data_IF_593177738922
#
_entry.id   IF_593177738922
#
_cell.length_a   1.000
_cell.length_b   1.000
_cell.length_c   1.000
_cell.angle_alpha   90.00
_cell.angle_beta   90.00
_cell.angle_gamma   90.00
#
_symmetry.space_group_name_H-M   'P 1'
#
loop_
_entity.id
_entity.type
_entity.pdbx_description
1 polymer ?
#
# COMPACT_ATOMS: atom_id res chain seq x y z
N UNK A 1 14.14 30.45 -5.39
CA UNK A 1 12.10 29.96 -5.14
C UNK A 1 11.25 31.58 -5.26
N UNK A 2 10.33 31.16 -6.03
CA UNK A 2 9.02 32.14 -6.09
C UNK A 2 7.97 32.00 -5.39
N UNK A 3 7.10 33.34 -5.41
CA UNK A 3 5.63 33.09 -4.54
C UNK A 3 4.80 32.07 -5.36
N UNK A 4 3.86 31.09 -4.79
CA UNK A 4 3.20 30.29 -5.30
C UNK A 4 1.90 30.57 -4.50
N UNK A 5 0.63 30.11 -5.33
CA UNK A 5 -0.51 29.73 -4.27
C UNK A 5 -0.75 28.47 -3.29
N UNK A 6 -0.69 28.85 -2.09
CA UNK A 6 -1.08 27.97 -1.05
C UNK A 6 -2.10 26.57 -1.84
N UNK A 7 -2.99 27.12 -2.63
CA UNK A 7 -3.93 25.67 -3.29
C UNK A 7 -2.74 25.47 -4.48
N UNK A 8 -1.87 25.89 -5.50
CA UNK A 8 -0.98 25.42 -5.88
C UNK A 8 -0.03 24.01 -5.42
N UNK A 9 0.31 24.45 -3.92
CA UNK A 9 1.27 23.50 -3.24
C UNK A 9 0.14 22.37 -2.66
N UNK A 10 -1.01 23.11 -2.42
CA UNK A 10 -1.46 21.23 -1.89
C UNK A 10 -2.07 20.53 -2.58
N UNK A 11 -2.66 21.22 -3.82
CA UNK A 11 -2.87 19.94 -5.05
C UNK A 11 -1.65 19.57 -5.58
N UNK A 12 -0.20 19.80 -5.22
CA UNK A 12 1.01 18.89 -6.11
C UNK A 12 1.44 17.80 -5.21
N UNK A 13 0.68 17.63 -3.72
CA UNK A 13 0.31 16.30 -3.11
C UNK A 13 -0.91 15.69 -3.62
N UNK A 14 -2.25 16.35 -4.17
CA UNK A 14 -3.43 15.08 -4.62
C UNK A 14 -3.40 14.76 -5.69
N UNK A 15 -2.18 15.62 -6.83
CA UNK A 15 -1.80 14.64 -7.58
C UNK A 15 -0.96 13.59 -7.56
N UNK A 16 -0.63 13.55 -6.48
CA UNK A 16 0.34 12.16 -6.32
C UNK A 16 -0.21 11.19 -5.67
N UNK A 17 -1.12 11.81 -4.93
CA UNK A 17 -1.98 10.52 -4.56
C UNK A 17 -3.38 10.41 -5.23
N UNK A 18 -3.64 10.79 -6.01
CA UNK A 18 -4.08 10.29 -7.58
C UNK A 18 -3.72 9.59 -8.17
N UNK A 19 -2.34 9.59 -8.45
CA UNK A 19 -1.62 8.55 -9.31
C UNK A 19 -1.65 7.18 -8.05
N UNK A 20 -1.80 7.32 -6.72
CA UNK A 20 -1.47 6.12 -5.73
C UNK A 20 -3.49 5.57 -6.01
N UNK A 21 -3.79 6.05 -5.95
CA UNK A 21 -5.69 5.81 -6.39
C UNK A 21 -5.25 4.68 -7.73
N UNK A 22 -4.95 5.88 -8.75
CA UNK A 22 -4.95 4.93 -10.23
C UNK A 22 -4.30 3.48 -9.80
N UNK A 23 -2.92 3.58 -9.10
CA UNK A 23 -2.46 2.31 -8.91
C UNK A 23 -3.17 1.28 -8.29
N UNK A 24 -4.03 1.57 -7.75
CA UNK A 24 -4.65 0.69 -6.64
C UNK A 24 -6.08 -0.18 -7.60
N UNK A 25 -6.68 0.97 -7.72
CA UNK A 25 -7.70 0.15 -9.24
C UNK A 25 -7.11 -0.53 -10.44
N UNK A 26 -5.78 -0.18 -10.96
CA UNK A 26 -5.41 -1.16 -11.95
C UNK A 26 -4.59 -2.46 -11.40
N UNK A 27 -4.29 -2.61 -9.62
CA UNK A 27 -3.80 -3.56 -9.03
C UNK A 27 -5.19 -4.46 -9.24
N UNK A 28 -6.15 -4.01 -8.16
CA UNK A 28 -7.45 -4.43 -8.35
C UNK A 28 -7.89 -5.04 -9.68
N UNK A 29 -7.73 -4.90 -10.93
CA UNK A 29 -7.89 -5.26 -11.80
C UNK A 29 -7.45 -6.31 -12.46
N UNK A 30 -5.56 -6.54 -12.34
CA UNK A 30 -4.85 -7.19 -12.87
C UNK A 30 -5.11 -8.58 -11.94
N UNK A 31 -5.52 -8.27 -10.65
CA UNK A 31 -5.61 -9.41 -9.36
C UNK A 31 -7.05 -9.89 -9.56
N UNK A 32 -7.92 -9.67 -10.57
CA UNK A 32 -9.17 -10.21 -10.28
C UNK A 32 -9.45 -11.47 -11.01
N UNK A 33 -8.24 -12.77 -10.77
CA UNK A 33 -8.35 -13.66 -11.74
C UNK A 33 -8.12 -14.81 -10.48
N UNK A 34 -8.83 -15.88 -10.77
CA UNK A 34 -9.07 -17.01 -9.60
C UNK A 34 -7.91 -18.20 -9.57
N UNK A 35 -7.31 -18.46 -8.59
CA UNK A 35 -6.66 -19.49 -8.63
C UNK A 35 -7.05 -20.97 -8.13
N UNK A 36 -8.38 -20.60 -7.85
CA UNK A 36 -9.53 -21.83 -7.23
C UNK A 36 -9.25 -23.21 -8.52
N UNK A 37 -9.40 -24.18 -8.42
CA UNK A 37 -8.98 -25.06 -9.23
C UNK A 37 -8.00 -25.74 -9.65
N UNK A 38 -6.58 -25.07 -8.93
CA UNK A 38 -5.24 -25.32 -9.46
C UNK A 38 -4.85 -26.70 -8.39
N UNK A 39 -5.93 -26.98 -7.45
CA UNK A 39 -5.13 -28.39 -6.58
C UNK A 39 -3.59 -27.66 -5.83
N UNK A 40 -3.45 -29.04 -5.56
CA UNK A 40 -1.63 -28.84 -5.23
C UNK A 40 -0.88 -27.90 -5.56
N UNK A 41 -1.21 -27.80 -7.55
CA UNK A 41 -0.19 -27.60 -8.40
C UNK A 41 -0.46 -28.25 -9.82
N UNK A 42 -1.02 -28.85 -9.92
CA UNK A 42 -1.33 -29.66 -11.22
C UNK A 42 -2.77 -29.58 -11.38
N UNK A 43 -3.55 -28.66 -10.89
CA UNK A 43 -5.26 -28.77 -11.33
C UNK A 43 -5.77 -30.21 -10.56
N UNK A 44 -6.89 -29.65 -10.40
CA UNK A 44 -8.22 -30.57 -9.74
C UNK A 44 -8.45 -31.85 -10.37
N UNK A 45 -8.98 -32.73 -9.80
CA UNK A 45 -8.78 -34.10 -10.42
C UNK A 45 -10.57 -33.86 -10.46
N UNK A 46 -11.43 -33.74 -9.52
CA UNK A 46 -12.73 -33.57 -9.64
C UNK A 46 -13.94 -33.19 -10.55
N UNK A 47 -13.53 -33.00 -11.58
CA UNK A 47 -14.54 -32.40 -12.52
C UNK A 47 -14.71 -30.64 -11.93
N UNK A 48 -14.36 -30.15 -11.81
CA UNK A 48 -14.68 -28.68 -11.31
C UNK A 48 -14.70 -27.74 -12.72
N UNK A 49 -15.51 -26.95 -13.12
CA UNK A 49 -15.22 -25.92 -13.75
C UNK A 49 -14.44 -24.42 -12.88
N UNK A 50 -13.51 -24.22 -13.10
CA UNK A 50 -12.49 -23.46 -12.82
C UNK A 50 -13.21 -21.84 -12.99
N UNK A 51 -13.98 -21.70 -14.41
CA UNK A 51 -14.55 -20.30 -14.92
C UNK A 51 -16.02 -20.07 -13.73
N UNK A 52 -16.60 -21.31 -13.81
CA UNK A 52 -17.81 -21.21 -13.02
C UNK A 52 -17.39 -20.57 -11.52
N UNK A 53 -16.44 -21.75 -10.86
CA UNK A 53 -16.30 -21.11 -9.47
C UNK A 53 -15.46 -19.60 -9.23
N UNK A 54 -14.79 -19.04 -10.46
CA UNK A 54 -14.29 -17.43 -10.54
C UNK A 54 -15.34 -16.73 -10.51
N UNK A 55 -16.40 -16.53 -11.50
CA UNK A 55 -17.77 -16.18 -11.42
C UNK A 55 -18.23 -16.12 -10.53
N UNK A 56 -18.45 -16.81 -9.74
CA UNK A 56 -19.20 -16.90 -8.32
C UNK A 56 -18.39 -16.53 -7.24
N UNK A 57 -17.18 -16.49 -6.79
CA UNK A 57 -16.68 -15.77 -6.47
C UNK A 57 -16.11 -14.31 -6.90
N UNK A 58 -16.41 -13.83 -7.90
CA UNK A 58 -16.53 -12.29 -8.12
C UNK A 58 -15.33 -12.10 -8.74
N UNK A 59 -14.13 -13.08 -9.44
CA UNK A 59 -13.43 -12.59 -10.00
C UNK A 59 -13.57 -12.46 -11.80
N UNK A 60 -13.37 -11.18 -12.15
CA UNK A 60 -13.38 -10.26 -13.29
C UNK A 60 -13.20 -10.90 -14.30
N UNK A 61 -11.72 -11.63 -14.34
CA UNK A 61 -10.97 -12.09 -15.30
C UNK A 61 -10.65 -13.51 -14.97
N UNK A 62 -11.93 -14.28 -14.94
CA UNK A 62 -11.67 -15.73 -14.97
C UNK A 62 -10.86 -16.71 -13.95
N UNK A 63 -10.42 -17.81 -14.21
CA UNK A 63 -9.17 -18.22 -13.79
C UNK A 63 -8.05 -18.30 -14.08
N UNK A 64 -7.14 -18.76 -13.18
CA UNK A 64 -5.14 -19.04 -13.79
C UNK A 64 -5.26 -19.56 -14.77
N UNK A 65 -4.60 -19.39 -15.79
CA UNK A 65 -3.97 -19.94 -16.92
C UNK A 65 -2.88 -21.20 -16.49
N UNK A 66 -2.52 -21.10 -15.30
CA UNK A 66 -1.82 -22.67 -14.94
C UNK A 66 -1.74 -22.42 -13.79
N UNK A 67 -1.81 -23.73 -13.43
CA UNK A 67 -2.06 -24.55 -12.01
C UNK A 67 -0.81 -24.13 -10.76
N UNK A 68 0.34 -24.11 -11.55
CA UNK A 68 1.73 -24.47 -11.06
C UNK A 68 2.23 -22.72 -10.69
N UNK A 69 1.77 -21.64 -11.70
CA UNK A 69 1.73 -20.31 -11.64
C UNK A 69 0.39 -19.73 -10.26
N UNK A 70 -0.35 -20.30 -10.62
CA UNK A 70 -1.91 -19.92 -9.33
C UNK A 70 -1.63 -20.34 -7.84
N UNK A 71 -0.71 -21.16 -7.56
CA UNK A 71 0.02 -21.68 -6.55
C UNK A 71 0.92 -21.19 -5.97
N UNK A 72 2.03 -20.99 -6.87
CA UNK A 72 3.19 -20.42 -6.37
C UNK A 72 3.63 -18.92 -6.41
N UNK A 73 2.97 -17.99 -7.24
CA UNK A 73 3.01 -16.80 -7.22
C UNK A 73 2.52 -15.63 -6.31
N UNK A 74 3.43 -14.69 -5.97
CA UNK A 74 2.41 -13.83 -5.05
C UNK A 74 3.13 -12.29 -5.95
N UNK A 75 3.20 -11.99 -6.43
CA UNK A 75 3.21 -10.61 -7.37
C UNK A 75 2.34 -9.83 -7.61
N UNK A 76 1.13 -10.36 -6.80
CA UNK A 76 0.38 -9.64 -6.60
C UNK A 76 0.36 -9.04 -5.13
N UNK A 77 0.64 -9.83 -4.41
CA UNK A 77 0.74 -9.47 -3.11
C UNK A 77 2.51 -8.33 -2.76
N UNK A 78 3.09 -8.80 -3.48
CA UNK A 78 4.79 -7.71 -3.73
C UNK A 78 4.08 -6.04 -4.43
N UNK A 79 3.25 -6.07 -5.46
CA UNK A 79 2.66 -4.99 -6.13
C UNK A 79 1.93 -4.53 -4.90
N UNK A 80 1.10 -4.72 -4.09
CA UNK A 80 0.45 -3.80 -3.26
C UNK A 80 1.04 -3.54 -2.19
N UNK A 81 1.95 -4.40 -1.77
CA UNK A 81 2.80 -3.85 -0.68
C UNK A 81 3.88 -2.92 -1.41
N UNK A 82 4.38 -2.83 -3.04
CA UNK A 82 4.71 -1.74 -3.74
C UNK A 82 4.23 -0.13 -3.35
N UNK A 83 2.74 -0.57 -4.17
CA UNK A 83 1.68 0.56 -3.92
C UNK A 83 1.35 1.46 -2.38
N UNK A 84 1.45 0.80 -1.62
CA UNK A 84 1.02 0.90 -0.07
C UNK A 84 2.34 1.71 0.54
N UNK A 85 3.12 0.88 0.04
CA UNK A 85 4.69 1.84 0.70
C UNK A 85 5.04 3.11 -0.39
N UNK A 86 4.69 3.36 -1.59
CA UNK A 86 4.65 4.66 -2.24
C UNK A 86 3.65 5.42 -1.81
N UNK A 87 2.06 5.02 -1.45
CA UNK A 87 1.50 6.04 -0.35
C UNK A 87 1.80 6.51 0.52
N UNK A 88 2.48 5.70 1.60
CA UNK A 88 3.13 5.91 2.66
C UNK A 88 4.29 6.71 2.44
N UNK A 89 5.29 7.14 1.56
CA UNK A 89 6.05 7.65 0.96
C UNK A 89 5.34 8.90 0.79
N UNK A 90 4.67 9.08 -0.30
CA UNK A 90 3.97 10.38 -0.53
C UNK A 90 2.90 10.94 0.76
N UNK A 91 2.45 10.56 1.78
CA UNK A 91 1.72 10.88 3.17
C UNK A 91 2.96 11.19 3.96
N UNK A 92 4.02 10.46 3.59
CA UNK A 92 5.53 11.12 4.73
C UNK A 92 6.01 12.69 3.94
N UNK A 93 5.63 13.00 3.07
CA UNK A 93 5.67 14.13 2.44
C UNK A 93 5.04 15.42 2.70
N UNK A 94 3.85 14.93 2.97
CA UNK A 94 2.83 15.64 3.44
C UNK A 94 3.01 15.74 5.05
N UNK A 95 3.41 14.95 5.43
CA UNK A 95 3.51 14.85 6.72
C UNK A 95 4.75 16.08 7.17
N UNK A 96 5.91 16.32 6.17
CA UNK A 96 7.18 17.39 6.41
C UNK A 96 6.82 18.10 6.17
N UNK A 97 5.89 19.05 5.20
CA UNK A 97 5.37 19.96 5.28
C UNK A 97 4.63 20.42 6.55
N UNK A 98 3.41 19.76 7.09
CA UNK A 98 2.85 20.51 8.60
C UNK A 98 3.80 20.37 9.42
N UNK A 99 4.67 19.16 9.51
CA UNK A 99 5.56 19.16 10.48
C UNK A 99 6.35 20.28 10.24
N UNK A 100 6.80 21.07 9.54
CA UNK A 100 7.85 22.63 9.18
C UNK A 100 6.71 23.49 9.26
N UNK A 101 5.69 23.84 8.75
CA UNK A 101 4.88 24.84 8.55
C UNK A 101 4.10 25.35 9.99
N UNK A 102 3.98 24.09 10.78
CA UNK A 102 3.41 24.27 12.22
C UNK A 102 4.99 24.61 13.07
N UNK A 103 5.96 24.81 12.51
CA UNK A 103 6.84 25.20 13.67
C UNK A 103 6.97 26.57 14.02
N UNK A 104 7.36 27.53 15.42
CA UNK A 104 6.82 28.30 15.87
C UNK A 104 8.02 29.63 14.61
N UNK A 105 8.99 28.74 14.18
CA UNK A 105 9.62 29.60 12.99
C UNK A 105 9.12 30.01 11.89
N UNK A 106 7.97 29.01 11.29
CA UNK A 106 7.55 29.09 10.02
C UNK A 106 6.28 29.80 10.30
N UNK A 107 4.88 29.33 11.30
CA UNK A 107 4.20 29.53 11.68
C UNK A 107 2.81 29.70 10.86
N UNK A 108 2.88 29.05 9.72
CA UNK A 108 2.07 29.13 8.69
C UNK A 108 0.76 28.15 8.67
N UNK A 109 0.69 27.13 9.15
CA UNK A 109 -0.32 26.50 10.18
C UNK A 109 -0.40 26.72 11.76
N UNK A 110 -1.89 25.78 12.44
CA UNK A 110 -2.52 25.93 13.84
C UNK A 110 -2.73 24.79 13.43
N UNK A 111 -2.46 23.94 14.37
CA UNK A 111 -3.19 22.27 14.11
C UNK A 111 -4.54 22.42 15.29
N UNK A 112 -5.39 21.89 14.63
CA UNK A 112 -6.68 21.70 15.74
C UNK A 112 -6.52 20.60 16.91
N UNK A 113 -7.21 21.01 17.78
CA UNK A 113 -7.10 20.18 18.91
C UNK A 113 -6.90 18.77 18.94
N UNK A 114 -8.03 18.39 18.10
CA UNK A 114 -7.96 16.96 18.29
C UNK A 114 -7.43 16.10 17.51
N UNK A 115 -6.74 16.71 16.50
CA UNK A 115 -5.36 16.25 15.52
C UNK A 115 -3.91 16.66 15.90
N UNK A 116 -3.65 17.10 17.28
CA UNK A 116 -2.34 17.61 17.86
C UNK A 116 -2.22 17.10 19.19
N UNK A 117 -1.12 16.78 19.84
CA UNK A 117 -1.42 16.72 21.09
C UNK A 117 -0.68 17.98 21.91
N UNK A 118 -1.26 18.55 23.29
CA UNK A 118 -0.27 19.99 23.76
C UNK A 118 0.75 19.67 25.05
N UNK A 119 0.72 20.94 25.30
CA UNK A 119 1.45 20.94 26.62
C UNK A 119 0.76 21.51 27.66
N UNK A 120 0.74 21.13 29.02
CA UNK A 120 0.02 21.26 29.84
C UNK A 120 0.90 22.59 30.89
N UNK A 121 1.57 22.81 30.15
CA UNK A 121 2.38 24.21 30.58
C UNK A 121 2.31 25.45 29.87
N UNK A 122 2.57 25.34 28.59
CA UNK A 122 2.70 25.94 27.47
C UNK A 122 1.10 25.73 26.10
N UNK A 123 0.44 26.45 26.28
CA UNK A 123 -1.14 25.73 25.85
C UNK A 123 -1.30 26.52 23.97
N UNK A 124 -0.13 26.54 23.94
CA UNK A 124 0.14 27.88 22.94
C UNK A 124 0.66 26.26 21.48
N UNK A 125 1.72 25.53 22.41
CA UNK A 125 2.53 24.30 21.40
C UNK A 125 1.67 23.30 21.50
N UNK A 126 1.46 22.89 20.03
CA UNK A 126 0.63 21.67 19.22
C UNK A 126 1.83 21.26 18.70
N UNK A 127 1.80 19.76 18.48
CA UNK A 127 2.82 18.83 18.35
C UNK A 127 1.99 18.11 17.27
N UNK A 128 2.44 18.51 16.43
CA UNK A 128 2.15 17.39 14.84
C UNK A 128 2.17 15.30 15.31
N UNK A 129 1.82 15.51 16.15
CA UNK A 129 2.05 13.74 16.36
C UNK A 129 1.74 13.15 15.30
N UNK A 130 0.37 13.06 14.16
CA UNK A 130 -0.36 12.32 13.53
C UNK A 130 0.70 12.47 12.49
N UNK A 131 1.21 13.61 11.82
CA UNK A 131 2.45 13.90 10.41
C UNK A 131 3.49 12.68 11.18
N UNK A 132 4.23 13.01 12.13
CA UNK A 132 5.41 12.34 12.59
C UNK A 132 5.16 10.28 12.60
N UNK A 133 4.31 10.42 13.28
CA UNK A 133 4.24 8.90 13.50
C UNK A 133 3.61 8.28 11.34
N UNK A 134 3.21 9.57 11.21
CA UNK A 134 2.88 9.09 9.49
C UNK A 134 4.36 8.67 8.75
N UNK A 135 5.27 10.01 9.06
CA UNK A 135 6.31 10.01 9.08
C UNK A 135 7.48 8.67 8.85
N UNK A 136 7.27 7.98 10.32
CA UNK A 136 7.93 7.22 10.33
C UNK A 136 6.88 5.89 10.29
N UNK A 137 5.65 5.87 10.04
CA UNK A 137 5.17 4.39 9.58
C UNK A 137 4.85 4.21 7.70
N UNK A 138 5.66 5.15 7.04
CA UNK A 138 5.93 5.08 5.88
C UNK A 138 7.35 4.18 5.67
N UNK A 139 8.68 4.38 7.12
CA UNK A 139 9.45 3.63 6.71
C UNK A 139 9.38 2.09 7.17
N UNK A 140 8.25 2.08 8.12
CA UNK A 140 7.72 0.49 8.14
C UNK A 140 6.80 -0.15 6.81
N UNK A 141 6.14 0.71 5.74
CA UNK A 141 5.83 0.02 4.55
C UNK A 141 7.01 -0.22 3.54
N UNK A 142 8.44 0.66 4.11
CA UNK A 142 9.02 0.19 2.55
C UNK A 142 9.68 -0.80 3.48
N UNK A 143 10.09 -1.42 4.61
CA UNK A 143 10.33 -2.49 5.45
C UNK A 143 9.95 -3.85 4.91
N UNK A 144 8.38 -3.83 4.71
CA UNK A 144 7.34 -4.63 4.73
C UNK A 144 7.84 -4.84 2.85
N UNK A 145 7.83 -4.38 2.66
CA UNK A 145 7.98 -4.71 0.82
C UNK A 145 9.47 -5.36 0.35
N UNK A 146 10.47 -4.73 1.00
CA UNK A 146 11.57 -5.03 1.03
C UNK A 146 11.74 -6.57 1.36
N UNK A 147 10.99 -6.54 2.53
CA UNK A 147 11.37 -8.20 3.40
C UNK A 147 10.76 -9.19 2.53
N UNK A 148 9.56 -8.96 1.96
CA UNK A 148 8.32 -9.58 0.93
C UNK A 148 9.79 -9.74 -0.15
N UNK A 149 9.91 -9.18 -0.87
CA UNK A 149 10.67 -8.87 -1.89
C UNK A 149 11.46 -10.05 -1.93
N UNK A 150 12.64 -10.03 -0.33
CA UNK A 150 13.19 -10.76 -0.21
C UNK A 150 13.29 -12.70 0.20
N UNK A 151 12.09 -12.87 0.47
CA UNK A 151 11.26 -13.59 0.86
C UNK A 151 11.03 -14.56 -0.22
N UNK A 152 10.41 -13.73 -1.14
CA UNK A 152 10.06 -14.30 -2.73
C UNK A 152 11.25 -14.81 -3.46
N UNK A 153 12.55 -14.33 -3.56
CA UNK A 153 13.44 -14.22 -3.68
C UNK A 153 13.94 -15.49 -3.94
N UNK A 154 13.46 -16.27 -5.27
CA UNK A 154 14.72 -17.78 -5.67
C UNK A 154 14.08 -18.78 -5.25
N UNK A 155 12.84 -18.96 -4.89
CA UNK A 155 11.97 -19.93 -4.77
C UNK A 155 11.82 -20.28 -6.00
N UNK A 156 12.08 -22.11 -5.60
CA UNK A 156 11.51 -23.03 -6.57
C UNK A 156 10.44 -23.22 -6.55
N UNK A 157 9.44 -23.50 -8.22
CA UNK A 157 8.46 -23.75 -8.30
C UNK A 157 7.97 -24.83 -7.35
N UNK A 158 6.47 -25.33 -7.49
CA UNK A 158 6.01 -24.80 -6.98
C UNK A 158 5.47 -23.67 -5.20
N UNK A 159 4.24 -24.62 -4.48
CA UNK A 159 4.39 -23.77 -3.57
C UNK A 159 5.36 -24.11 -2.51
N UNK A 160 6.35 -22.96 -1.18
CA UNK A 160 6.77 -23.44 -0.73
C UNK A 160 6.43 -22.75 0.62
N UNK A 161 6.98 -23.21 1.44
CA UNK A 161 6.12 -23.08 3.31
C UNK A 161 6.62 -21.30 3.25
N UNK A 162 7.83 -21.01 2.78
CA UNK A 162 8.17 -19.78 2.93
C UNK A 162 7.08 -19.07 2.05
N UNK A 163 6.25 -19.16 2.06
CA UNK A 163 5.10 -18.35 0.76
C UNK A 163 4.15 -18.62 2.09
N UNK A 164 3.95 -18.45 2.93
CA UNK A 164 2.88 -18.31 4.21
C UNK A 164 3.43 -16.90 4.80
N UNK A 165 4.64 -16.00 4.56
CA UNK A 165 5.00 -14.74 4.89
C UNK A 165 4.35 -14.22 4.09
N UNK A 166 3.46 -14.50 3.01
CA UNK A 166 2.85 -13.36 2.46
C UNK A 166 1.60 -12.64 3.30
N UNK A 167 1.58 -12.86 4.23
CA UNK A 167 0.08 -12.04 5.09
C UNK A 167 0.70 -11.47 6.15
N UNK A 168 1.93 -11.28 6.98
CA UNK A 168 2.65 -10.77 7.69
C UNK A 168 3.41 -9.17 7.52
#
# INVERSE_FOLDING_TARGET
>A
AQPVLFAHHVLAHAQALGRDAERLRQWDARTAVSPYGSGALAGSSLGLDPEAVARDLGFEHGSVGNSIDGTASRDFVAEFAFITAMIGVNVSRIAEEIIIWNTKEFSFVTLHDAFSTGSSIMPQKKNPDIAELARGKSGRLIGNLTGLMATLKALPLAYNRDLQEDKE
#
